data_IF_299987395980
#
_entry.id   IF_299987395980
#
_cell.length_a   1.000
_cell.length_b   1.000
_cell.length_c   1.000
_cell.angle_alpha   90.00
_cell.angle_beta   90.00
_cell.angle_gamma   90.00
#
_symmetry.space_group_name_H-M   'P 1'
#
loop_
_entity.id
_entity.type
_entity.pdbx_description
1 polymer ?
#
# COMPACT_ATOMS: atom_id res chain seq x y z
N UNK A 1 -19.78 24.73 19.18
CA UNK A 1 -18.66 24.21 20.64
C UNK A 1 -17.51 24.71 21.29
N UNK A 2 -16.59 25.07 22.20
CA UNK A 2 -15.79 25.88 21.81
C UNK A 2 -14.53 24.49 22.21
N UNK A 3 -13.16 25.19 21.78
CA UNK A 3 -11.80 23.58 22.45
C UNK A 3 -12.06 23.73 23.74
N UNK A 4 -12.13 24.38 24.18
CA UNK A 4 -11.99 24.66 26.15
C UNK A 4 -13.24 23.33 26.38
N UNK A 5 -13.78 23.60 26.11
CA UNK A 5 -15.69 22.68 26.33
C UNK A 5 -15.25 21.16 25.29
N UNK A 6 -14.56 21.30 24.60
CA UNK A 6 -14.54 19.80 23.42
C UNK A 6 -13.44 19.21 24.40
N UNK A 7 -12.55 19.72 24.46
CA UNK A 7 -11.06 18.99 25.44
C UNK A 7 -11.79 18.40 26.85
N UNK A 8 -12.27 19.49 27.20
CA UNK A 8 -13.22 19.01 28.81
C UNK A 8 -13.88 17.86 29.07
N UNK A 9 -15.23 17.75 28.05
CA UNK A 9 -15.97 16.86 27.51
C UNK A 9 -15.17 15.45 27.15
N UNK A 10 -14.05 15.37 26.58
CA UNK A 10 -13.55 13.90 26.30
C UNK A 10 -12.11 13.82 26.40
N UNK A 11 -11.59 14.83 27.54
CA UNK A 11 -10.44 14.43 28.82
C UNK A 11 -10.99 13.49 29.42
N UNK A 12 -12.47 13.40 29.95
CA UNK A 12 -12.75 12.60 31.54
C UNK A 12 -13.82 11.64 30.86
N UNK A 13 -14.15 11.43 29.32
CA UNK A 13 -14.87 10.00 29.24
C UNK A 13 -14.39 9.10 29.15
N UNK A 14 -15.16 8.25 30.24
CA UNK A 14 -15.02 6.62 29.73
C UNK A 14 -15.72 5.72 28.93
N UNK A 15 -16.25 6.50 27.81
CA UNK A 15 -17.47 5.85 26.76
C UNK A 15 -16.58 4.90 26.16
N UNK A 16 -17.16 3.64 25.57
CA UNK A 16 -16.47 2.52 24.81
C UNK A 16 -16.89 3.21 23.25
N UNK A 17 -15.81 2.76 22.48
CA UNK A 17 -15.63 3.06 20.84
C UNK A 17 -17.12 3.11 20.35
N UNK A 18 -18.02 2.30 20.30
CA UNK A 18 -19.08 1.83 19.90
C UNK A 18 -20.09 3.07 20.35
N UNK A 19 -20.14 3.46 21.63
CA UNK A 19 -20.78 4.21 22.83
C UNK A 19 -20.29 6.25 22.56
N UNK A 20 -19.12 6.40 22.22
CA UNK A 20 -18.48 7.60 21.90
C UNK A 20 -18.22 8.35 20.33
N UNK A 21 -17.71 6.68 19.08
CA UNK A 21 -17.35 7.35 18.37
C UNK A 21 -17.94 8.87 17.27
N UNK A 22 -19.20 8.61 17.33
CA UNK A 22 -20.43 9.51 16.74
C UNK A 22 -20.54 10.38 17.28
N UNK A 23 -20.72 10.49 18.64
CA UNK A 23 -21.19 11.70 19.07
C UNK A 23 -19.44 12.70 19.50
N UNK A 24 -18.49 12.01 19.31
CA UNK A 24 -17.16 12.34 19.09
C UNK A 24 -17.06 13.34 18.00
N UNK A 25 -17.10 12.69 16.78
CA UNK A 25 -17.20 13.41 15.52
C UNK A 25 -18.03 14.39 15.20
N UNK A 26 -19.58 14.49 16.01
CA UNK A 26 -20.33 15.15 16.03
C UNK A 26 -20.15 16.69 16.88
N UNK A 27 -19.44 16.75 17.74
CA UNK A 27 -18.66 17.69 18.40
C UNK A 27 -17.72 18.07 17.79
N UNK A 28 -17.18 17.23 17.09
CA UNK A 28 -15.32 18.13 16.12
C UNK A 28 -16.28 18.46 15.17
N UNK A 29 -17.37 17.91 14.10
CA UNK A 29 -17.88 18.84 13.42
C UNK A 29 -18.55 20.49 13.79
N UNK A 30 -18.61 20.55 15.32
CA UNK A 30 -19.45 21.54 15.84
C UNK A 30 -18.09 22.46 16.31
N UNK A 31 -16.93 21.76 16.55
CA UNK A 31 -15.94 22.31 16.78
C UNK A 31 -15.43 23.36 15.80
N UNK A 32 -15.07 22.57 14.72
CA UNK A 32 -14.51 22.76 13.80
C UNK A 32 -15.46 24.33 12.43
N UNK A 33 -16.92 24.20 12.85
CA UNK A 33 -17.86 24.74 12.04
C UNK A 33 -18.03 24.12 11.07
N UNK A 34 -17.99 22.96 10.89
CA UNK A 34 -18.90 21.93 9.80
C UNK A 34 -20.07 21.36 10.03
N UNK A 35 -20.81 20.97 9.04
CA UNK A 35 -21.77 20.18 8.50
C UNK A 35 -21.49 18.85 9.18
N UNK A 36 -22.60 18.75 10.04
CA UNK A 36 -22.68 17.13 10.16
C UNK A 36 -22.97 16.85 9.40
N UNK A 37 -22.99 14.60 9.24
CA UNK A 37 -23.12 14.40 7.87
C UNK A 37 -24.17 14.00 7.27
N UNK A 38 -25.56 14.11 8.46
CA UNK A 38 -26.88 13.96 8.12
C UNK A 38 -27.18 15.50 7.81
N UNK A 39 -26.56 16.89 8.37
CA UNK A 39 -26.93 17.75 7.94
C UNK A 39 -26.36 18.34 6.28
N UNK A 40 -25.17 17.88 6.44
CA UNK A 40 -24.79 17.77 4.84
C UNK A 40 -25.48 17.06 3.71
N UNK A 41 -25.72 15.84 3.84
CA UNK A 41 -26.10 14.52 3.56
C UNK A 41 -27.10 13.65 4.04
N UNK A 42 -28.09 14.43 4.14
CA UNK A 42 -29.22 13.37 4.96
C UNK A 42 -29.43 11.97 3.72
N UNK A 43 -29.06 11.28 2.59
CA UNK A 43 -28.69 10.54 2.06
C UNK A 43 -28.02 9.49 1.99
N UNK A 44 -26.73 10.12 2.46
CA UNK A 44 -25.40 9.48 2.66
C UNK A 44 -24.68 9.22 1.59
N UNK A 45 -24.86 9.70 0.38
CA UNK A 45 -24.53 9.16 -0.64
C UNK A 45 -23.00 9.78 -0.89
N UNK A 46 -22.46 11.03 -0.51
CA UNK A 46 -21.38 11.58 -0.21
C UNK A 46 -20.86 11.70 1.42
N UNK A 47 -21.34 11.73 2.05
CA UNK A 47 -21.13 11.99 3.21
C UNK A 47 -21.78 11.31 4.28
N UNK A 48 -21.14 10.58 5.01
CA UNK A 48 -22.17 9.64 5.94
C UNK A 48 -21.30 8.80 7.14
N UNK A 49 -22.41 8.10 8.29
CA UNK A 49 -21.46 7.37 9.31
C UNK A 49 -21.89 6.00 8.48
N UNK A 50 -20.94 5.08 8.84
CA UNK A 50 -20.57 3.35 8.73
C UNK A 50 -20.73 3.32 7.29
N UNK A 51 -19.81 3.71 6.95
CA UNK A 51 -20.16 3.38 4.87
C UNK A 51 -19.11 1.76 4.71
N UNK A 52 -20.32 1.45 4.66
CA UNK A 52 -19.47 -0.18 3.80
C UNK A 52 -18.76 -0.18 2.82
N UNK A 53 -17.91 -0.90 2.67
CA UNK A 53 -16.55 -0.79 1.58
C UNK A 53 -16.20 -2.55 1.75
N UNK A 54 -16.21 -3.29 0.82
CA UNK A 54 -15.85 -4.81 0.79
C UNK A 54 -14.19 -4.48 0.92
N UNK A 55 -13.99 -5.49 1.84
CA UNK A 55 -12.40 -5.49 1.80
C UNK A 55 -11.68 -6.27 0.87
N UNK A 56 -10.15 -5.71 0.39
CA UNK A 56 -9.27 -6.37 -0.58
C UNK A 56 -9.18 -8.11 -0.02
N UNK A 57 -9.58 -8.75 -0.50
CA UNK A 57 -8.92 -10.31 0.22
C UNK A 57 -10.76 -10.88 0.38
N UNK A 58 -12.06 -10.29 0.11
CA UNK A 58 -13.33 -10.93 0.81
C UNK A 58 -13.77 -10.54 2.33
N UNK A 59 -15.17 -10.23 2.75
CA UNK A 59 -15.30 -9.55 3.94
C UNK A 59 -15.61 -8.28 3.95
N UNK A 60 -16.95 -7.80 4.79
CA UNK A 60 -17.20 -6.55 4.55
C UNK A 60 -16.63 -5.64 5.73
N UNK A 61 -15.82 -4.58 5.20
CA UNK A 61 -15.64 -3.15 5.92
C UNK A 61 -16.00 -2.18 5.73
N UNK A 62 -16.16 -1.57 7.15
CA UNK A 62 -16.86 -0.27 7.44
C UNK A 62 -16.10 1.10 8.17
N UNK A 63 -16.06 1.64 7.12
CA UNK A 63 -15.22 3.33 7.38
C UNK A 63 -16.52 3.67 8.73
N UNK A 64 -16.31 4.34 9.80
CA UNK A 64 -16.76 4.94 10.66
C UNK A 64 -17.37 6.28 10.64
N UNK A 65 -16.78 6.88 9.84
CA UNK A 65 -17.11 8.09 8.81
C UNK A 65 -16.13 8.09 7.48
N UNK A 66 -17.29 8.32 6.68
CA UNK A 66 -16.57 9.01 5.13
C UNK A 66 -17.10 10.21 4.68
N UNK A 67 -16.20 11.01 3.95
CA UNK A 67 -16.62 12.08 2.95
C UNK A 67 -15.54 12.06 1.66
N UNK A 68 -16.55 12.14 0.98
CA UNK A 68 -16.19 11.57 -0.15
C UNK A 68 -15.19 12.85 -0.77
N UNK A 69 -14.17 12.56 -1.19
CA UNK A 69 -12.82 13.63 -1.70
C UNK A 69 -11.95 14.03 -0.79
N UNK A 70 -12.50 13.99 0.33
CA UNK A 70 -11.77 14.27 1.79
C UNK A 70 -11.36 13.63 2.98
N UNK A 71 -12.03 12.35 3.42
CA UNK A 71 -11.32 11.41 4.01
C UNK A 71 -12.34 10.12 4.45
N UNK A 72 -11.36 9.07 4.41
CA UNK A 72 -11.98 8.16 5.42
C UNK A 72 -11.60 8.33 6.64
N UNK A 73 -12.69 7.87 7.49
CA UNK A 73 -12.30 7.91 9.05
C UNK A 73 -12.77 6.33 9.53
N UNK A 74 -11.91 6.05 10.96
CA UNK A 74 -11.47 4.91 11.52
C UNK A 74 -11.47 4.91 13.40
N UNK A 75 -12.00 4.31 14.01
CA UNK A 75 -12.48 5.15 15.42
C UNK A 75 -11.62 3.94 15.91
N UNK A 76 -10.91 3.38 17.39
CA UNK A 76 -10.37 2.94 17.81
C UNK A 76 -11.10 3.32 19.47
N UNK A 77 -11.30 2.41 20.29
CA UNK A 77 -11.00 2.58 22.13
C UNK A 77 -10.02 3.24 22.45
N UNK A 78 -9.99 3.91 23.52
CA UNK A 78 -9.05 5.16 23.98
C UNK A 78 -7.91 4.17 24.44
N UNK A 79 -6.99 4.45 24.40
CA UNK A 79 -5.33 4.16 23.99
C UNK A 79 -4.80 2.76 23.59
N UNK A 80 -5.83 2.51 22.08
CA UNK A 80 -5.31 0.88 21.26
C UNK A 80 -4.79 1.33 20.07
N UNK A 81 -4.48 0.46 19.60
CA UNK A 81 -3.35 0.62 18.25
C UNK A 81 -4.16 1.22 17.02
N UNK A 82 -3.42 2.44 17.27
CA UNK A 82 -4.51 2.87 15.93
C UNK A 82 -3.91 2.56 14.79
N UNK A 83 -2.60 2.20 14.72
CA UNK A 83 -1.95 1.53 13.13
C UNK A 83 -2.79 0.41 12.44
N UNK A 84 -3.95 -0.19 13.89
CA UNK A 84 -4.91 -1.45 13.31
C UNK A 84 -5.68 -0.55 12.78
N UNK A 85 -6.33 0.48 12.93
CA UNK A 85 -7.17 1.23 12.46
C UNK A 85 -7.16 2.09 11.18
N UNK A 86 -5.54 1.80 11.18
CA UNK A 86 -5.25 2.25 9.78
C UNK A 86 -5.09 1.09 8.52
N UNK A 87 -4.36 0.38 8.97
CA UNK A 87 -4.57 -1.45 7.89
C UNK A 87 -5.81 -1.15 7.74
N UNK A 88 -6.68 -0.94 8.63
CA UNK A 88 -8.69 -0.97 8.18
C UNK A 88 -8.73 -0.67 7.34
N UNK A 89 -8.39 0.78 7.49
CA UNK A 89 -8.85 2.09 6.10
C UNK A 89 -8.16 1.86 5.15
N UNK A 90 -6.27 1.79 5.17
CA UNK A 90 -5.76 1.12 3.79
C UNK A 90 -6.74 0.07 3.02
N UNK A 91 -6.94 -0.90 3.63
CA UNK A 91 -7.78 -2.35 2.70
C UNK A 91 -8.88 -2.03 2.52
N UNK A 92 -9.81 -0.90 2.59
CA UNK A 92 -10.67 -0.65 1.77
C UNK A 92 -10.64 0.64 1.45
N UNK A 93 -9.31 1.59 0.99
CA UNK A 93 -9.33 3.26 0.89
C UNK A 93 -9.88 3.38 -0.29
N UNK A 94 -9.51 2.07 -1.67
CA UNK A 94 -10.13 2.46 -2.99
C UNK A 94 -11.59 2.06 -3.02
N UNK A 95 -11.80 1.25 -1.63
CA UNK A 95 -13.77 1.80 -2.00
C UNK A 95 -14.48 2.92 -1.61
N UNK A 96 -13.77 3.05 -0.61
CA UNK A 96 -13.65 4.77 -0.36
C UNK A 96 -13.05 6.15 -1.05
N UNK A 97 -13.49 5.48 -2.76
CA UNK A 97 -13.03 6.25 -3.49
C UNK A 97 -11.52 6.96 -3.43
N UNK A 98 -10.57 6.34 -2.86
CA UNK A 98 -9.24 6.73 -2.74
C UNK A 98 -9.07 8.36 -1.99
N UNK A 99 -10.06 8.70 -0.78
CA UNK A 99 -9.57 9.80 0.19
C UNK A 99 -8.49 10.43 0.19
N UNK A 100 -8.36 11.37 0.11
CA UNK A 100 -6.84 12.29 -0.03
C UNK A 100 -6.61 12.19 1.74
N UNK A 101 -7.32 11.90 2.63
CA UNK A 101 -6.58 11.94 4.20
C UNK A 101 -7.36 10.51 4.47
N UNK A 102 -6.64 9.75 5.00
CA UNK A 102 -7.15 8.60 6.23
C UNK A 102 -6.73 8.88 7.12
N UNK A 103 -7.68 8.82 8.25
CA UNK A 103 -8.07 9.23 9.16
C UNK A 103 -8.22 8.10 10.70
N UNK A 104 -7.62 8.32 11.62
CA UNK A 104 -7.88 7.29 12.76
C UNK A 104 -7.98 7.54 14.37
N UNK A 105 -8.24 7.50 15.21
CA UNK A 105 -8.86 8.34 16.20
C UNK A 105 -9.47 7.24 17.24
N UNK A 106 -8.86 7.85 18.69
CA UNK A 106 -8.95 6.79 19.86
C UNK A 106 -9.57 7.89 20.63
N UNK A 107 -10.59 8.83 20.15
CA UNK A 107 -11.20 10.46 20.28
C UNK A 107 -10.36 11.16 21.85
N UNK A 108 -9.19 10.90 22.26
CA UNK A 108 -8.10 11.42 22.66
C UNK A 108 -6.95 12.17 21.65
N UNK A 109 -6.40 11.36 20.43
CA UNK A 109 -5.61 11.03 19.99
C UNK A 109 -6.60 11.38 18.82
N UNK A 110 -5.91 12.42 17.58
CA UNK A 110 -6.62 12.51 15.74
C UNK A 110 -5.19 12.00 15.04
N UNK A 111 -4.81 10.95 14.16
CA UNK A 111 -3.77 11.07 13.30
C UNK A 111 -4.21 10.62 12.15
N UNK A 112 -4.15 11.97 11.16
CA UNK A 112 -4.21 12.02 9.61
C UNK A 112 -2.90 11.25 9.02
N UNK A 113 -3.29 10.41 7.95
CA UNK A 113 -2.34 9.88 7.06
C UNK A 113 -2.87 10.75 5.98
N UNK A 114 -1.83 10.96 5.13
CA UNK A 114 -2.06 11.93 3.89
C UNK A 114 -1.96 10.63 2.92
N UNK A 115 -3.00 10.56 2.04
CA UNK A 115 -2.95 9.97 1.03
C UNK A 115 -3.23 10.16 -0.37
N UNK A 116 -2.37 11.02 -1.13
CA UNK A 116 -2.17 11.41 -2.59
C UNK A 116 -1.09 10.52 -2.99
N UNK A 117 -1.35 9.71 -4.36
CA UNK A 117 -1.07 9.29 -5.12
C UNK A 117 0.37 9.83 -5.73
N UNK A 118 1.42 9.57 -5.85
CA UNK A 118 3.01 10.00 -6.39
C UNK A 118 3.55 11.22 -5.22
N UNK A 119 3.07 11.09 -3.74
CA UNK A 119 3.24 12.08 -2.95
C UNK A 119 3.72 10.98 -1.78
N UNK A 120 4.83 11.20 -1.09
CA UNK A 120 5.02 10.21 0.54
C UNK A 120 3.62 10.51 1.75
N UNK A 121 3.68 9.60 2.47
CA UNK A 121 2.36 9.91 3.16
C UNK A 121 3.10 10.78 4.79
N UNK A 122 2.62 11.91 4.60
CA UNK A 122 2.92 12.46 6.03
C UNK A 122 2.06 12.36 7.14
N UNK A 123 2.55 11.97 8.34
CA UNK A 123 1.64 11.95 9.32
C UNK A 123 1.09 12.82 10.40
N UNK A 124 0.07 13.47 10.38
CA UNK A 124 0.17 14.43 11.16
C UNK A 124 -1.02 14.33 12.53
N UNK A 125 -0.08 13.71 13.86
CA UNK A 125 -0.99 13.63 15.20
C UNK A 125 -1.21 14.83 15.66
N UNK A 126 -2.52 14.85 15.80
CA UNK A 126 -3.61 15.84 16.80
C UNK A 126 -4.12 15.49 18.27
N UNK A 127 -3.09 15.61 19.22
CA UNK A 127 -3.85 15.39 20.88
C UNK A 127 -4.94 16.54 20.88
N UNK A 128 -6.10 16.18 21.89
CA UNK A 128 -6.85 17.34 22.34
C UNK A 128 -6.03 18.90 23.06
N UNK A 129 -5.20 18.93 23.43
CA UNK A 129 -4.49 20.06 23.33
C UNK A 129 -4.01 20.90 22.35
N UNK A 130 -3.85 20.36 21.59
CA UNK A 130 -3.45 20.97 20.02
C UNK A 130 -4.96 21.87 19.54
N UNK A 131 -5.92 20.92 19.80
CA UNK A 131 -7.04 21.87 19.71
C UNK A 131 -7.44 23.01 20.01
N UNK A 132 -7.09 23.30 21.23
CA UNK A 132 -7.03 24.72 21.43
C UNK A 132 -5.98 25.29 20.73
N UNK A 133 -5.51 24.95 19.54
CA UNK A 133 -4.56 26.36 18.89
C UNK A 133 -4.94 26.26 17.80
N UNK A 134 -5.23 27.39 17.29
CA UNK A 134 -6.01 28.37 16.04
C UNK A 134 -5.83 27.58 14.65
N UNK A 135 -3.89 27.21 14.74
CA UNK A 135 -3.32 26.67 13.39
C UNK A 135 -3.72 25.36 12.88
N UNK A 136 -3.90 24.44 14.37
CA UNK A 136 -4.02 23.17 14.22
C UNK A 136 -5.78 22.80 13.87
N UNK A 137 -6.71 24.36 14.55
CA UNK A 137 -7.84 23.79 14.48
C UNK A 137 -8.31 23.89 12.81
N UNK A 138 -7.25 24.77 12.03
CA UNK A 138 -7.19 25.27 10.82
C UNK A 138 -6.71 23.34 10.27
N UNK A 139 -5.74 23.25 10.42
CA UNK A 139 -5.27 22.00 9.43
C UNK A 139 -6.10 20.81 9.32
N UNK A 140 -7.13 21.00 10.86
CA UNK A 140 -8.09 19.28 11.00
C UNK A 140 -9.27 20.10 10.42
N UNK A 141 -9.69 21.37 10.00
CA UNK A 141 -10.65 21.89 8.84
C UNK A 141 -10.38 21.46 7.44
N UNK A 142 -9.22 21.72 7.11
CA UNK A 142 -8.54 21.20 5.64
C UNK A 142 -8.64 19.92 5.74
N UNK A 143 -8.69 19.19 6.14
CA UNK A 143 -8.89 17.45 5.99
C UNK A 143 -10.25 17.32 5.86
N UNK A 144 -11.71 18.06 6.48
CA UNK A 144 -13.13 17.93 6.56
C UNK A 144 -13.33 18.44 5.50
N UNK A 145 -12.47 19.34 4.65
CA UNK A 145 -12.64 20.12 3.63
C UNK A 145 -11.93 19.55 1.75
N UNK A 146 -11.48 18.73 2.58
CA UNK A 146 -10.55 17.78 1.25
C UNK A 146 -9.38 18.42 0.95
N UNK A 147 -8.95 19.72 1.50
CA UNK A 147 -7.72 20.48 1.29
C UNK A 147 -6.79 19.81 0.55
N UNK A 148 -5.67 20.50 -0.09
CA UNK A 148 -4.23 20.35 -0.23
C UNK A 148 -3.78 20.51 0.88
N UNK A 149 -3.53 21.66 1.67
CA UNK A 149 -2.65 21.84 2.88
C UNK A 149 -2.02 21.23 3.16
N UNK A 150 -2.27 19.90 3.92
CA UNK A 150 -1.44 18.91 4.15
C UNK A 150 -0.29 18.04 3.30
N UNK A 151 -1.15 18.25 2.14
CA UNK A 151 -0.34 17.58 0.81
C UNK A 151 0.97 17.49 1.10
N UNK A 152 1.95 16.39 1.13
CA UNK A 152 2.88 16.35 1.32
C UNK A 152 3.76 17.38 0.45
N UNK A 153 4.36 18.22 0.45
CA UNK A 153 5.27 18.93 -0.72
C UNK A 153 6.33 18.01 -1.31
N UNK A 154 6.65 16.78 -0.70
CA UNK A 154 8.05 15.96 -1.20
C UNK A 154 7.76 14.75 -1.81
N UNK A 155 8.28 14.98 -2.83
CA UNK A 155 7.63 13.31 -3.84
C UNK A 155 8.93 12.03 -3.30
N UNK A 156 8.29 11.38 -4.27
CA UNK A 156 9.43 10.01 -3.38
C UNK A 156 10.65 10.24 -4.42
N UNK A 157 10.65 10.58 -4.98
CA UNK A 157 11.75 10.65 -6.48
C UNK A 157 12.62 12.11 -5.90
N UNK A 158 12.24 13.13 -4.43
CA UNK A 158 12.94 14.39 -3.70
C UNK A 158 13.51 13.83 -2.66
N UNK A 159 12.74 12.82 -1.78
CA UNK A 159 13.28 11.98 -1.07
C UNK A 159 14.45 11.43 -0.96
N UNK A 160 13.93 9.96 -1.94
CA UNK A 160 15.14 9.55 -2.68
C UNK A 160 16.33 10.31 -3.32
N UNK A 161 16.18 11.72 -3.92
CA UNK A 161 17.54 12.26 -4.48
C UNK A 161 18.14 12.92 -2.75
N UNK A 162 17.44 13.05 -2.03
CA UNK A 162 18.07 13.92 -0.64
C UNK A 162 18.67 12.44 0.41
N UNK A 163 18.09 11.57 0.39
CA UNK A 163 18.83 10.55 0.86
C UNK A 163 20.25 9.84 -0.37
N UNK A 164 20.07 10.13 -1.16
CA UNK A 164 21.09 9.61 -1.87
C UNK A 164 22.42 10.77 -1.68
N UNK A 165 21.79 12.08 -1.76
CA UNK A 165 22.98 12.76 -1.51
C UNK A 165 24.02 13.04 0.12
N UNK A 166 22.82 12.75 0.86
CA UNK A 166 24.00 11.91 2.34
C UNK A 166 24.86 10.34 2.01
N UNK A 167 23.97 9.36 1.91
CA UNK A 167 24.94 8.37 1.68
C UNK A 167 26.21 8.29 0.24
N UNK A 168 25.67 9.41 -0.29
CA UNK A 168 26.70 9.98 -1.47
C UNK A 168 28.00 10.57 -0.52
N UNK A 169 27.52 10.99 0.41
CA UNK A 169 28.71 11.72 1.38
C UNK A 169 29.37 10.63 2.30
N UNK A 170 28.53 9.74 2.73
CA UNK A 170 29.24 8.51 3.75
C UNK A 170 30.00 7.89 2.79
N UNK A 171 29.63 7.47 1.49
CA UNK A 171 30.56 6.41 0.14
C UNK A 171 31.98 8.04 0.07
N UNK A 172 32.11 8.97 -0.48
CA UNK A 172 32.68 9.70 -0.31
C UNK A 172 33.85 9.30 0.50
N UNK A 173 33.61 10.02 1.91
CA UNK A 173 34.17 9.77 3.53
C UNK A 173 34.86 8.13 3.26
N UNK A 174 34.26 7.10 2.87
CA UNK A 174 34.71 5.67 3.12
C UNK A 174 35.91 5.83 2.26
N UNK A 175 35.58 6.32 0.56
CA UNK A 175 36.71 6.17 -0.41
C UNK A 175 37.65 7.08 0.32
N UNK A 176 37.74 8.26 0.75
CA UNK A 176 38.90 8.68 1.42
C UNK A 176 39.66 8.16 2.25
N UNK A 177 39.28 7.51 2.90
CA UNK A 177 40.01 6.71 3.93
C UNK A 177 40.59 5.27 3.10
N UNK A 178 40.36 5.18 1.92
CA UNK A 178 41.12 4.08 1.24
C UNK A 178 40.06 3.14 0.69
N UNK A 179 38.69 2.94 1.16
CA UNK A 179 38.37 1.84 0.83
C UNK A 179 37.91 1.48 -0.73
N UNK A 180 37.59 0.75 -1.53
CA UNK A 180 37.63 0.10 -2.62
C UNK A 180 36.13 0.63 -2.97
N UNK A 181 36.11 1.13 -4.17
CA UNK A 181 34.82 1.71 -4.75
C UNK A 181 33.52 0.70 -4.44
N UNK A 182 33.58 -0.35 -4.96
CA UNK A 182 32.55 -1.24 -5.53
C UNK A 182 32.39 -1.90 -3.74
N UNK A 183 33.61 -2.04 -3.07
CA UNK A 183 33.54 -2.55 -1.37
C UNK A 183 32.53 -1.07 -1.21
N UNK A 184 33.01 -0.25 -1.24
CA UNK A 184 31.83 0.93 -0.14
C UNK A 184 30.48 0.63 -1.20
N UNK A 185 30.08 0.91 -2.03
CA UNK A 185 29.27 0.71 -2.86
C UNK A 185 28.44 -0.24 -2.40
N UNK A 186 28.71 -1.50 -2.14
CA UNK A 186 27.82 -2.37 -1.37
C UNK A 186 27.73 -2.54 -0.33
N UNK A 187 28.53 -2.29 0.83
CA UNK A 187 28.33 -1.97 1.78
C UNK A 187 27.19 -0.74 2.18
N UNK A 188 27.18 0.00 1.42
CA UNK A 188 26.07 1.25 1.22
C UNK A 188 24.98 0.83 0.81
N UNK A 189 24.72 0.04 -0.19
CA UNK A 189 23.40 -1.21 -0.41
C UNK A 189 22.79 -1.64 0.94
N UNK A 190 24.03 -2.19 1.00
CA UNK A 190 23.59 -3.58 2.52
C UNK A 190 22.65 -2.62 3.80
N UNK A 191 23.13 -1.00 4.00
CA UNK A 191 22.77 -0.51 5.34
C UNK A 191 21.50 0.05 4.75
N UNK A 192 21.00 0.39 3.75
CA UNK A 192 20.03 0.84 2.94
C UNK A 192 18.95 -0.04 2.54
N UNK A 193 18.92 -1.03 2.38
CA UNK A 193 18.30 -2.37 2.18
C UNK A 193 17.92 -2.55 3.88
N UNK A 194 18.45 -2.62 4.59
CA UNK A 194 18.38 -2.78 6.08
C UNK A 194 17.46 -2.01 6.28
N UNK A 195 17.65 -0.43 6.23
CA UNK A 195 16.54 0.76 6.75
C UNK A 195 15.47 0.24 5.71
N UNK A 196 15.29 -0.01 4.69
CA UNK A 196 13.79 -0.59 4.04
C UNK A 196 13.25 -2.07 4.34
N UNK A 197 14.27 -3.09 4.77
CA UNK A 197 13.52 -4.09 5.51
C UNK A 197 12.74 -4.02 6.83
N UNK A 198 13.66 -3.13 7.76
CA UNK A 198 13.08 -2.66 8.98
C UNK A 198 11.75 -1.81 9.07
N UNK A 199 11.58 -1.11 8.26
CA UNK A 199 10.13 -0.37 8.06
C UNK A 199 9.10 -1.07 7.33
N UNK A 200 9.44 -1.86 6.24
CA UNK A 200 8.49 -2.35 5.85
C UNK A 200 8.49 -4.37 6.53
N UNK A 201 9.12 -3.95 7.38
CA UNK A 201 8.42 -5.46 8.36
C UNK A 201 9.10 -6.39 7.96
N UNK A 202 10.22 -6.29 6.76
CA UNK A 202 10.60 -7.62 6.39
C UNK A 202 12.10 -7.79 7.52
N UNK A 203 12.93 -7.16 8.44
CA UNK A 203 13.25 -7.11 9.89
C UNK A 203 12.42 -6.38 10.64
N UNK A 204 12.59 -7.21 11.70
CA UNK A 204 12.49 -6.42 13.33
C UNK A 204 11.96 -5.09 13.42
N UNK A 205 11.09 -4.51 13.83
CA UNK A 205 10.99 -3.40 13.66
C UNK A 205 12.24 -2.37 14.39
N UNK A 206 12.19 -1.37 13.86
CA UNK A 206 14.05 -0.87 13.51
C UNK A 206 14.94 -1.37 14.13
N UNK A 207 15.45 -2.45 14.08
CA UNK A 207 16.55 -3.07 14.09
C UNK A 207 17.87 -2.41 13.90
N UNK A 208 18.21 -1.92 12.71
CA UNK A 208 19.36 -1.33 12.38
C UNK A 208 19.87 0.31 13.17
N UNK A 209 18.22 0.22 12.89
CA UNK A 209 18.07 1.98 13.93
C UNK A 209 18.59 2.04 15.58
N UNK A 210 18.03 0.58 16.22
CA UNK A 210 18.22 0.41 17.38
C UNK A 210 19.71 0.13 17.56
N UNK A 211 20.67 -0.83 17.03
CA UNK A 211 21.82 -0.88 16.89
C UNK A 211 22.98 -0.09 16.88
N UNK A 212 22.62 0.96 15.75
CA UNK A 212 23.61 1.95 15.24
C UNK A 212 23.55 2.66 16.70
N UNK A 213 22.25 3.00 17.22
CA UNK A 213 22.31 3.75 18.12
C UNK A 213 22.82 3.46 19.32
N UNK A 214 22.74 2.14 19.93
CA UNK A 214 22.81 1.63 21.26
C UNK A 214 24.59 1.64 20.50
N UNK A 215 25.10 1.75 19.84
CA UNK A 215 26.74 1.48 18.96
C UNK A 215 27.45 2.66 19.07
N UNK A 216 26.47 4.13 18.90
CA UNK A 216 26.94 5.14 18.73
C UNK A 216 28.26 5.74 18.97
N UNK A 217 28.56 5.39 20.35
CA UNK A 217 30.10 5.58 21.02
C UNK A 217 31.25 4.80 20.49
N UNK A 218 30.58 3.69 19.95
CA UNK A 218 31.64 2.37 19.86
C UNK A 218 31.40 1.80 18.43
N UNK A 219 32.40 2.32 17.67
CA UNK A 219 32.22 1.88 16.38
C UNK A 219 32.82 0.87 15.79
N UNK A 220 33.92 0.53 16.81
CA UNK A 220 34.34 -1.16 16.83
C UNK A 220 33.01 -2.06 17.18
N UNK A 221 32.54 -2.06 17.95
CA UNK A 221 31.50 -2.89 18.32
C UNK A 221 30.03 -2.80 17.17
N UNK A 222 29.89 -1.28 16.84
CA UNK A 222 28.94 -1.04 15.50
C UNK A 222 28.81 -1.98 14.32
N UNK A 223 30.40 -2.02 14.28
CA UNK A 223 30.70 -2.47 12.89
C UNK A 223 30.83 -3.91 13.05
N UNK A 224 31.11 -4.70 14.21
CA UNK A 224 30.82 -6.57 14.63
C UNK A 224 29.68 -6.52 14.57
N UNK A 225 28.83 -5.69 14.88
CA UNK A 225 27.28 -6.13 15.11
C UNK A 225 26.68 -5.80 14.01
N UNK A 226 26.97 -5.14 13.14
CA UNK A 226 26.77 -5.08 11.41
C UNK A 226 27.00 -6.04 11.14
N UNK A 227 28.26 -6.55 11.23
CA UNK A 227 28.64 -8.08 10.21
C UNK A 227 27.42 -9.31 10.63
N UNK A 228 27.64 -9.31 12.44
CA UNK A 228 26.83 -10.57 12.85
C UNK A 228 25.44 -10.44 12.20
N UNK A 229 24.59 -8.62 11.68
CA UNK A 229 23.10 -8.98 11.52
C UNK A 229 23.14 -9.54 9.96
N UNK A 230 24.42 -8.90 8.89
CA UNK A 230 24.79 -9.29 7.65
C UNK A 230 24.57 -10.54 7.46
N UNK A 231 25.53 -11.61 8.24
CA UNK A 231 25.55 -12.99 8.32
C UNK A 231 24.20 -13.19 8.68
N UNK A 232 23.67 -12.87 9.68
CA UNK A 232 22.12 -12.99 9.37
C UNK A 232 21.11 -13.26 8.46
N UNK A 233 21.50 -12.09 7.82
CA UNK A 233 20.67 -11.61 6.49
C UNK A 233 20.85 -12.86 5.61
N UNK A 234 22.25 -13.29 5.65
CA UNK A 234 22.24 -13.94 4.13
C UNK A 234 22.14 -15.43 4.43
N UNK A 235 21.48 -16.11 5.80
CA UNK A 235 21.64 -17.62 6.34
C UNK A 235 20.09 -17.19 6.92
N UNK A 236 19.64 -16.83 7.84
CA UNK A 236 18.22 -16.72 8.34
C UNK A 236 19.04 -17.18 9.79
N UNK A 237 18.10 -17.25 10.86
CA UNK A 237 18.66 -17.29 11.99
C UNK A 237 17.98 -16.23 13.12
N UNK A 238 18.82 -16.50 14.06
CA UNK A 238 18.16 -15.23 15.28
C UNK A 238 19.67 -14.48 15.46
N UNK A 239 19.10 -13.08 15.69
CA UNK A 239 20.56 -12.12 15.48
C UNK A 239 19.62 -11.31 17.39
N UNK A 240 20.30 -12.29 18.11
CA UNK A 240 20.20 -11.68 19.97
C UNK A 240 18.98 -12.14 19.85
N UNK A 241 17.89 -11.76 20.33
CA UNK A 241 16.39 -12.97 20.65
C UNK A 241 15.26 -12.20 19.49
N UNK A 242 15.88 -11.53 18.39
CA UNK A 242 15.11 -11.40 17.15
C UNK A 242 15.69 -12.39 16.07
N UNK A 243 14.40 -12.38 15.14
CA UNK A 243 13.98 -13.94 14.21
C UNK A 243 14.19 -12.40 13.04
N UNK A 244 15.46 -13.43 12.00
CA UNK A 244 16.23 -12.51 11.07
C UNK A 244 15.56 -13.82 10.12
N UNK A 245 15.20 -13.26 8.73
CA UNK A 245 14.59 -14.28 7.78
C UNK A 245 16.22 -14.24 6.94
N UNK A 246 16.13 -15.61 5.91
CA UNK A 246 17.23 -15.77 5.17
C UNK A 246 17.22 -14.48 3.73
N UNK A 247 17.46 -13.53 3.40
CA UNK A 247 17.26 -12.45 2.22
C UNK A 247 18.56 -13.21 1.22
N UNK A 248 17.74 -13.48 -0.16
CA UNK A 248 18.52 -14.27 -1.24
C UNK A 248 18.92 -13.20 -2.35
N UNK A 249 19.02 -13.05 -3.36
CA UNK A 249 19.40 -12.27 -4.27
C UNK A 249 21.35 -11.66 -4.72
N UNK A 250 21.76 -12.11 -3.49
CA UNK A 250 23.70 -11.71 -3.73
C UNK A 250 24.19 -10.74 -2.39
N UNK A 251 23.40 -9.92 -2.19
CA UNK A 251 23.68 -8.91 -1.32
C UNK A 251 24.46 -9.10 0.34
N UNK A 252 23.94 -10.35 0.50
CA UNK A 252 24.08 -10.70 2.11
C UNK A 252 25.03 -12.28 1.88
N UNK A 253 25.67 -12.54 0.63
CA UNK A 253 26.38 -13.72 0.52
C UNK A 253 27.53 -12.97 1.08
N UNK A 254 28.43 -12.28 1.69
CA UNK A 254 29.64 -11.78 3.07
C UNK A 254 28.76 -11.40 3.44
N UNK A 255 29.50 -11.35 4.68
CA UNK A 255 29.21 -10.22 6.02
C UNK A 255 30.17 -9.20 6.25
N UNK A 256 30.89 -8.67 4.99
CA UNK A 256 31.67 -7.20 5.24
C UNK A 256 30.88 -6.81 5.53
N UNK A 257 32.00 -5.92 6.31
CA UNK A 257 31.47 -4.35 7.17
C UNK A 257 32.77 -3.38 6.95
N UNK A 258 32.86 -2.35 6.52
CA UNK A 258 33.67 -1.01 6.36
C UNK A 258 33.44 -0.64 7.22
N UNK A 259 34.88 -0.14 8.18
CA UNK A 259 34.98 0.61 9.51
C UNK A 259 34.55 2.03 9.46
N UNK A 260 33.69 2.11 10.01
CA UNK A 260 32.56 3.17 10.14
C UNK A 260 33.16 4.10 11.52
N UNK A 261 33.37 5.60 11.18
CA UNK A 261 33.35 6.44 12.23
C UNK A 261 32.18 6.76 13.35
N UNK A 262 31.93 7.64 14.32
CA UNK A 262 31.32 7.94 15.40
C UNK A 262 30.19 8.86 14.52
N UNK A 263 31.14 9.92 13.19
CA UNK A 263 30.18 10.85 12.57
C UNK A 263 29.49 10.21 11.86
N UNK A 264 29.88 8.89 11.24
CA UNK A 264 29.39 7.79 9.87
C UNK A 264 28.07 7.00 10.74
N UNK A 265 27.99 6.87 11.95
CA UNK A 265 27.22 6.12 12.72
C UNK A 265 26.02 7.14 12.88
N UNK A 266 26.34 8.35 13.19
CA UNK A 266 25.54 9.68 13.53
C UNK A 266 24.98 9.88 12.14
N UNK A 267 25.45 9.71 10.91
CA UNK A 267 24.95 9.92 9.64
C UNK A 267 23.59 9.44 9.06
N UNK A 268 24.23 7.74 9.93
CA UNK A 268 23.14 6.63 9.18
C UNK A 268 21.83 6.55 10.52
N UNK A 269 22.34 7.16 11.35
CA UNK A 269 21.21 6.67 12.03
C UNK A 269 20.27 7.99 12.23
N UNK A 270 20.43 9.36 12.01
CA UNK A 270 19.80 10.51 11.72
C UNK A 270 19.29 10.07 10.27
N UNK A 271 19.48 9.72 9.09
CA UNK A 271 18.75 9.23 7.72
C UNK A 271 17.72 8.08 8.44
N UNK A 272 17.91 7.21 8.88
CA UNK A 272 16.95 6.24 9.71
C UNK A 272 15.89 6.89 9.86
N UNK A 273 16.06 7.64 10.67
CA UNK A 273 15.00 8.27 11.49
C UNK A 273 13.93 9.37 10.81
N UNK A 274 14.71 10.14 9.95
CA UNK A 274 14.56 11.22 9.17
C UNK A 274 13.27 10.79 8.07
N UNK A 275 13.08 9.39 7.31
CA UNK A 275 12.05 8.89 6.86
C UNK A 275 11.35 7.79 6.90
N UNK A 276 10.42 7.45 7.02
CA UNK A 276 10.32 6.17 6.84
C UNK A 276 10.53 5.80 5.03
N UNK A 277 11.39 4.33 5.37
CA UNK A 277 11.97 3.79 4.14
C UNK A 277 10.60 3.05 3.23
N UNK A 278 9.65 2.56 3.68
CA UNK A 278 8.92 2.07 3.01
C UNK A 278 8.55 3.22 2.10
N UNK A 279 8.52 4.27 1.76
CA UNK A 279 8.27 4.89 1.09
C UNK A 279 9.32 5.58 -0.06
N UNK A 280 10.12 5.30 0.43
CA UNK A 280 11.43 5.39 -0.68
C UNK A 280 11.20 4.79 -1.69
N UNK A 281 12.16 5.56 -3.36
CA UNK A 281 11.71 4.39 -4.30
C UNK A 281 13.05 3.29 -5.04
N UNK A 282 13.15 2.68 -4.90
CA UNK A 282 14.14 1.23 -4.75
C UNK A 282 14.78 2.18 -5.80
N UNK A 283 14.92 2.62 -7.02
CA UNK A 283 15.52 3.84 -7.52
C UNK A 283 16.54 4.20 -6.86
N UNK A 284 16.46 4.65 -5.45
CA UNK A 284 17.70 5.16 -5.20
C UNK A 284 18.86 3.94 -5.12
N UNK A 285 18.79 2.85 -4.76
CA UNK A 285 19.99 1.66 -5.20
C UNK A 285 21.05 1.80 -6.54
N UNK A 286 20.50 2.57 -7.50
CA UNK A 286 20.85 2.79 -9.32
C UNK A 286 22.00 4.24 -8.67
N UNK A 287 20.89 4.87 -7.81
CA UNK A 287 21.77 6.46 -7.59
C UNK A 287 23.02 6.33 -6.79
N UNK A 288 22.80 5.43 -5.86
CA UNK A 288 24.43 5.32 -5.10
C UNK A 288 24.93 4.66 -5.98
N UNK A 289 24.37 3.46 -6.43
CA UNK A 289 25.93 2.51 -7.15
C UNK A 289 26.52 4.05 -8.12
N UNK A 290 25.86 4.59 -8.82
CA UNK A 290 26.40 5.82 -9.91
C UNK A 290 27.61 6.63 -9.31
N UNK A 291 26.70 7.11 -7.41
CA UNK A 291 27.53 8.17 -7.18
C UNK A 291 28.99 7.70 -6.49
N UNK A 292 29.01 6.27 -6.20
CA UNK A 292 29.81 5.76 -5.59
C UNK A 292 31.15 5.34 -6.56
N UNK A 293 30.45 5.23 -7.65
CA UNK A 293 31.38 4.92 -8.86
C UNK A 293 32.17 5.95 -9.49
N UNK A 294 31.51 7.23 -9.49
CA UNK A 294 31.66 8.32 -10.31
C UNK A 294 32.93 9.19 -9.69
N UNK A 295 33.21 9.06 -8.57
CA UNK A 295 33.77 9.53 -7.05
C UNK A 295 35.28 8.87 -7.60
N UNK A 296 36.01 8.04 -8.49
CA UNK A 296 37.08 7.31 -8.95
C UNK A 296 37.33 6.98 -10.35
N UNK A 297 36.74 7.57 -11.58
CA UNK A 297 36.85 7.50 -12.99
C UNK A 297 36.74 8.42 -13.80
N UNK A 298 37.69 8.74 -14.28
CA UNK A 298 37.75 10.00 -14.95
C UNK A 298 37.11 9.30 -16.60
N UNK A 299 36.67 8.24 -16.72
CA UNK A 299 36.01 7.90 -17.87
C UNK A 299 34.51 7.41 -17.39
N UNK A 300 33.29 7.92 -18.01
CA UNK A 300 32.18 7.38 -18.19
C UNK A 300 32.12 6.00 -18.72
N UNK A 301 31.61 5.44 -17.76
CA UNK A 301 31.21 3.87 -18.01
C UNK A 301 29.92 3.82 -19.05
N UNK A 302 30.32 2.96 -20.30
CA UNK A 302 29.31 2.68 -21.19
C UNK A 302 28.22 1.49 -20.26
N UNK A 303 27.36 2.29 -20.30
CA UNK A 303 25.73 2.09 -19.83
C UNK A 303 25.35 1.92 -18.88
N UNK A 304 26.27 2.50 -17.70
CA UNK A 304 25.51 2.63 -16.25
C UNK A 304 24.87 4.05 -15.97
N UNK A 305 23.74 4.16 -16.99
CA UNK A 305 23.26 5.75 -16.72
C UNK A 305 21.65 5.22 -16.06
N UNK A 306 21.30 5.49 -15.13
CA UNK A 306 19.98 5.48 -14.57
C UNK A 306 19.03 5.79 -15.94
N UNK A 307 17.71 5.28 -15.89
CA UNK A 307 17.03 5.79 -17.18
C UNK A 307 15.94 6.19 -16.09
N UNK A 308 15.58 7.84 -15.86
CA UNK A 308 14.56 8.02 -15.44
C UNK A 308 13.18 7.41 -15.38
N UNK A 309 12.21 7.52 -14.46
CA UNK A 309 11.21 6.79 -14.68
C UNK A 309 10.01 7.50 -15.55
N UNK A 310 9.91 8.61 -15.85
CA UNK A 310 9.24 9.06 -17.16
C UNK A 310 9.78 8.66 -18.39
N UNK A 311 10.74 8.47 -18.06
CA UNK A 311 11.74 8.21 -19.67
C UNK A 311 11.12 6.10 -20.14
N UNK A 312 11.09 6.17 -18.97
CA UNK A 312 11.13 4.40 -18.71
C UNK A 312 9.30 4.35 -19.37
N UNK A 313 8.43 5.34 -18.78
CA UNK A 313 6.95 4.83 -19.19
C UNK A 313 7.00 5.62 -20.27
N UNK A 314 7.30 6.29 -21.27
CA UNK A 314 7.03 6.66 -22.41
C UNK A 314 7.51 4.98 -23.10
N UNK A 315 7.82 3.72 -22.97
CA UNK A 315 7.84 2.58 -23.40
C UNK A 315 6.50 1.56 -22.63
N UNK A 316 6.71 1.51 -21.60
CA UNK A 316 6.08 0.71 -20.71
C UNK A 316 4.58 0.91 -20.77
N UNK A 317 3.95 2.26 -20.86
CA UNK A 317 2.99 3.12 -20.83
C UNK A 317 1.85 2.22 -22.44
N UNK A 318 2.72 2.74 -23.55
CA UNK A 318 1.86 2.08 -25.10
C UNK A 318 2.53 0.88 -25.16
N UNK A 319 3.45 -0.23 -24.66
CA UNK A 319 3.84 -1.30 -25.16
C UNK A 319 3.32 -2.74 -23.97
N UNK A 320 3.10 -1.97 -22.50
CA UNK A 320 2.54 -3.03 -21.63
C UNK A 320 0.80 -2.64 -20.99
N UNK A 321 1.10 -0.98 -20.66
CA UNK A 321 -0.07 -0.46 -19.63
C UNK A 321 -1.74 -0.06 -20.61
N UNK A 322 -1.25 0.42 -21.48
CA UNK A 322 -2.55 0.55 -22.33
C UNK A 322 -3.20 -0.55 -22.87
N UNK A 323 -2.28 -1.44 -23.80
CA UNK A 323 -2.99 -2.61 -24.39
C UNK A 323 -3.81 -3.83 -23.42
N UNK A 324 -2.68 -3.93 -22.46
CA UNK A 324 -3.66 -4.42 -21.22
C UNK A 324 -4.30 -4.12 -20.70
N UNK A 325 -4.65 -2.85 -20.38
CA UNK A 325 -5.73 -2.17 -19.87
C UNK A 325 -7.20 -2.02 -20.73
N UNK A 326 -6.64 -2.22 -22.10
CA UNK A 326 -7.94 -2.28 -22.97
C UNK A 326 -8.82 -3.33 -23.40
N UNK A 327 -7.38 -4.89 -22.92
CA UNK A 327 -7.70 -6.11 -22.51
C UNK A 327 -9.05 -5.97 -21.23
N UNK A 328 -7.98 -5.74 -20.77
CA UNK A 328 -9.47 -5.56 -19.17
C UNK A 328 -10.76 -4.37 -19.70
N UNK A 329 -10.40 -3.73 -20.24
CA UNK A 329 -11.94 -3.25 -20.48
C UNK A 329 -12.69 -3.47 -20.98
N UNK A 330 -12.68 -4.64 -22.25
CA UNK A 330 -13.24 -5.46 -22.85
C UNK A 330 -13.66 -6.76 -22.09
N UNK A 331 -12.71 -7.13 -20.94
CA UNK A 331 -13.11 -8.10 -20.51
C UNK A 331 -14.23 -8.19 -19.42
N UNK A 332 -14.38 -6.61 -18.81
CA UNK A 332 -15.10 -6.50 -18.15
C UNK A 332 -16.53 -6.14 -18.58
N UNK A 333 -16.54 -5.72 -20.20
CA UNK A 333 -18.09 -5.75 -20.11
C UNK A 333 -18.39 -7.47 -20.30
N UNK A 334 -17.63 -7.96 -20.82
CA UNK A 334 -18.38 -9.66 -20.50
C UNK A 334 -18.46 -10.34 -19.47
N UNK A 335 -17.47 -9.62 -18.46
CA UNK A 335 -17.98 -9.75 -16.73
C UNK A 335 -19.76 -9.53 -16.59
N UNK A 336 -19.87 -8.00 -17.27
CA UNK A 336 -21.08 -7.36 -16.67
C UNK A 336 -22.18 -8.16 -17.46
N UNK A 337 -22.10 -8.33 -18.30
CA UNK A 337 -23.05 -9.54 -19.63
C UNK A 337 -22.89 -10.51 -18.80
N UNK A 338 -22.31 -11.25 -18.09
CA UNK A 338 -22.51 -12.69 -17.65
C UNK A 338 -23.29 -12.68 -16.10
N UNK A 339 -22.85 -11.49 -15.54
CA UNK A 339 -23.42 -11.04 -13.88
C UNK A 339 -25.37 -10.77 -14.69
N UNK A 340 -25.30 -10.02 -15.66
CA UNK A 340 -26.79 -9.75 -16.16
C UNK A 340 -27.60 -10.86 -16.55
N UNK A 341 -26.83 -11.66 -17.30
CA UNK A 341 -27.46 -12.89 -17.84
C UNK A 341 -27.86 -13.48 -16.15
N UNK A 342 -26.79 -13.54 -15.10
CA UNK A 342 -27.30 -14.10 -13.52
C UNK A 342 -28.33 -13.73 -13.21
N UNK A 343 -28.52 -12.51 -13.46
CA UNK A 343 -29.77 -11.58 -12.87
C UNK A 343 -31.18 -12.10 -13.19
N UNK A 344 -31.19 -11.94 -14.55
CA UNK A 344 -32.02 -12.47 -15.21
C UNK A 344 -32.71 -13.98 -14.73
N UNK A 345 -31.77 -15.05 -14.88
CA UNK A 345 -31.87 -15.91 -14.88
C UNK A 345 -32.58 -16.41 -13.01
N UNK A 346 -31.98 -15.63 -11.94
CA UNK A 346 -32.88 -15.45 -10.59
C UNK A 346 -33.99 -14.94 -10.60
N UNK A 347 -33.96 -13.48 -11.48
CA UNK A 347 -35.35 -12.96 -11.69
C UNK A 347 -36.78 -13.98 -12.21
N UNK A 348 -36.40 -14.82 -13.14
CA UNK A 348 -36.98 -15.75 -13.81
C UNK A 348 -37.05 -17.02 -12.62
N UNK A 349 -36.08 -16.73 -11.85
CA UNK A 349 -36.40 -18.22 -10.15
C UNK A 349 -37.43 -17.81 -9.19
N UNK A 350 -37.26 -15.98 -9.29
CA UNK A 350 -38.28 -15.68 -8.35
C UNK A 350 -39.49 -15.67 -8.66
N UNK A 351 -39.83 -15.41 -10.15
CA UNK A 351 -40.99 -14.96 -10.82
C UNK A 351 -41.98 -16.48 -10.87
N UNK A 352 -41.50 -17.55 -10.89
CA UNK A 352 -41.48 -19.06 -10.94
C UNK A 352 -42.39 -19.06 -9.42
N UNK A 353 -41.21 -18.62 -8.18
CA UNK A 353 -41.43 -18.79 -7.17
C UNK A 353 -42.81 -18.01 -6.73
N UNK A 354 -43.33 -16.80 -6.80
CA UNK A 354 -44.04 -15.81 -6.49
C UNK A 354 -45.59 -16.53 -7.51
N UNK A 355 -45.34 -17.27 -8.44
CA UNK A 355 -46.48 -17.85 -9.10
C UNK A 355 -46.62 -18.66 -8.43
N UNK A 356 -45.95 -19.38 -8.04
CA UNK A 356 -45.97 -21.04 -7.23
C UNK A 356 -47.10 -20.61 -5.88
N UNK A 357 -46.43 -19.19 -5.16
CA UNK A 357 -47.46 -19.28 -3.94
C UNK A 357 -48.44 -18.88 -4.62
N UNK A 358 -48.73 -17.82 -5.26
CA UNK A 358 -50.28 -17.50 -5.20
C UNK A 358 -50.89 -18.48 -5.79
N UNK A 359 -50.66 -19.26 -6.61
CA UNK A 359 -51.13 -20.74 -6.98
C UNK A 359 -52.16 -21.56 -6.28
N UNK A 360 -50.51 -21.82 -5.30
CA UNK A 360 -51.14 -22.25 -3.64
C UNK A 360 -51.97 -21.84 -2.97
N UNK A 361 -52.37 -20.55 -2.72
CA UNK A 361 -53.30 -19.28 -2.09
C UNK A 361 -54.73 -19.68 -2.65
N UNK A 362 -54.95 -19.53 -4.05
CA UNK A 362 -56.52 -20.16 -4.79
C UNK A 362 -56.55 -21.67 -4.93
N UNK A 363 -55.53 -22.45 -4.86
CA UNK A 363 -56.29 -23.47 -5.31
C UNK A 363 -55.01 -24.75 -4.94
N UNK A 364 -54.87 -25.09 -3.07
CA UNK A 364 -53.90 -26.02 -2.87
C UNK A 364 -53.88 -27.56 -3.93
N UNK A 365 -55.33 -27.71 -4.35
CA UNK A 365 -55.10 -28.98 -5.59
C UNK A 365 -54.69 -28.75 -6.82
N UNK A 366 -55.07 -27.96 -6.90
CA UNK A 366 -54.50 -27.03 -8.47
C UNK A 366 -53.12 -26.47 -8.59
N UNK A 367 -52.61 -25.96 -7.46
CA UNK A 367 -51.38 -26.40 -7.40
C UNK A 367 -50.04 -27.83 -7.50
N UNK A 368 -50.94 -29.17 -6.97
CA UNK A 368 -49.78 -30.20 -7.23
C UNK A 368 -50.06 -30.64 -8.79
N UNK A 369 -50.97 -30.28 -9.35
CA UNK A 369 -50.61 -30.65 -11.33
C UNK A 369 -49.52 -30.04 -12.23
N UNK A 370 -49.02 -28.84 -11.29
CA UNK A 370 -47.77 -28.59 -11.96
C UNK A 370 -46.68 -28.38 -11.31
N UNK A 371 -46.83 -29.53 -10.15
CA UNK A 371 -44.89 -29.20 -9.25
C UNK A 371 -44.19 -29.89 -10.51
N UNK A 372 -44.00 -31.04 -11.42
CA UNK A 372 -42.99 -31.19 -11.74
C UNK A 372 -42.18 -30.01 -13.27
N UNK A 373 -43.17 -29.59 -13.68
CA UNK A 373 -43.31 -28.48 -14.42
C UNK A 373 -42.38 -26.93 -13.71
N UNK A 374 -42.56 -27.09 -12.30
CA UNK A 374 -42.16 -25.96 -12.13
C UNK A 374 -40.96 -26.09 -11.47
N UNK A 375 -40.54 -27.58 -11.03
CA UNK A 375 -39.54 -27.80 -10.17
C UNK A 375 -38.28 -28.15 -11.33
N UNK A 376 -38.95 -28.63 -12.52
CA UNK A 376 -38.27 -28.40 -13.77
C UNK A 376 -37.52 -27.00 -14.29
N UNK A 377 -38.33 -25.87 -14.24
CA UNK A 377 -38.08 -24.62 -15.02
C UNK A 377 -37.09 -23.94 -13.73
N UNK A 378 -37.60 -24.23 -11.92
CA UNK A 378 -36.37 -24.15 -11.13
C UNK A 378 -35.01 -23.96 -11.02
N UNK A 379 -35.03 -26.40 -11.92
CA UNK A 379 -33.73 -26.63 -11.74
C UNK A 379 -32.79 -25.68 -12.92
N UNK A 380 -33.55 -25.14 -14.01
CA UNK A 380 -32.95 -24.86 -15.14
C UNK A 380 -32.75 -23.22 -14.73
N UNK A 381 -33.76 -22.59 -14.17
CA UNK A 381 -32.96 -21.18 -13.60
C UNK A 381 -31.54 -21.14 -12.44
N UNK A 382 -31.70 -22.10 -11.56
CA UNK A 382 -30.98 -21.94 -10.89
C UNK A 382 -29.16 -22.57 -11.60
N UNK A 383 -29.68 -23.51 -12.47
CA UNK A 383 -28.06 -23.69 -13.36
C UNK A 383 -27.60 -22.89 -14.08
N UNK A 384 -28.76 -21.85 -14.76
CA UNK A 384 -28.27 -21.08 -15.86
C UNK A 384 -27.51 -19.93 -14.77
N UNK A 385 -28.28 -19.43 -13.12
CA UNK A 385 -27.60 -18.42 -12.93
C UNK A 385 -26.17 -19.11 -12.09
N UNK A 386 -25.69 -20.25 -11.92
CA UNK A 386 -24.71 -20.80 -11.18
C UNK A 386 -23.58 -20.72 -12.77
N UNK A 387 -24.48 -21.19 -14.41
CA UNK A 387 -22.93 -20.96 -15.13
C UNK A 387 -22.53 -19.86 -15.42
N UNK A 388 -23.57 -18.96 -15.42
CA UNK A 388 -23.80 -17.43 -16.08
C UNK A 388 -22.20 -17.04 -14.61
N UNK A 389 -22.34 -17.45 -13.56
CA UNK A 389 -21.87 -16.62 -12.54
C UNK A 389 -20.36 -17.57 -12.42
N UNK A 390 -20.21 -18.66 -12.77
CA UNK A 390 -19.10 -18.99 -13.92
C UNK A 390 -18.10 -18.88 -14.46
N UNK A 391 -18.72 -18.37 -15.39
CA UNK A 391 -18.42 -17.78 -16.95
C UNK A 391 -17.77 -16.04 -16.18
N UNK A 392 -18.71 -15.36 -15.32
CA UNK A 392 -17.62 -14.30 -15.04
C UNK A 392 -16.88 -14.39 -14.09
N UNK A 393 -16.54 -15.19 -12.84
CA UNK A 393 -15.38 -15.63 -12.80
C UNK A 393 -14.26 -16.24 -13.67
N UNK A 394 -14.32 -17.19 -14.46
CA UNK A 394 -13.51 -17.43 -15.08
C UNK A 394 -12.80 -16.37 -16.18
N UNK A 395 -13.62 -15.43 -16.62
CA UNK A 395 -13.00 -14.04 -17.32
C UNK A 395 -12.37 -13.69 -16.30
N UNK A 396 -12.13 -13.04 -14.92
CA UNK A 396 -11.35 -12.70 -14.03
C UNK A 396 -10.12 -13.15 -14.11
N UNK A 397 -10.42 -14.74 -13.81
CA UNK A 397 -9.47 -16.04 -13.47
C UNK A 397 -8.86 -15.51 -15.04
N UNK A 398 -8.89 -15.75 -16.33
CA UNK A 398 -8.31 -15.89 -17.04
C UNK A 398 -7.39 -14.47 -17.28
N UNK A 399 -7.52 -13.24 -17.48
CA UNK A 399 -7.01 -11.91 -17.22
C UNK A 399 -5.84 -12.34 -16.55
N UNK A 400 -6.39 -12.33 -14.86
CA UNK A 400 -5.36 -12.62 -14.12
C UNK A 400 -3.86 -13.28 -14.55
N UNK A 401 -4.36 -14.56 -14.86
CA UNK A 401 -3.62 -15.71 -15.55
C UNK A 401 -2.86 -15.09 -16.99
N UNK A 402 -3.14 -14.44 -17.86
CA UNK A 402 -2.60 -13.29 -19.08
C UNK A 402 -1.41 -12.47 -18.30
N UNK A 403 -2.16 -11.78 -17.12
CA UNK A 403 -0.79 -10.93 -16.53
C UNK A 403 0.33 -11.51 -15.79
N UNK A 404 -0.20 -12.70 -15.21
CA UNK A 404 0.85 -13.57 -14.65
C UNK A 404 1.94 -14.32 -15.65
N UNK A 405 1.67 -14.91 -16.81
CA UNK A 405 2.33 -14.80 -17.68
C UNK A 405 3.07 -14.13 -18.49
N UNK A 406 2.64 -12.64 -18.04
CA UNK A 406 3.42 -11.73 -19.55
C UNK A 406 4.82 -11.90 -18.50
N UNK A 407 5.87 -11.58 -19.94
CA UNK A 407 7.15 -11.87 -20.10
C UNK A 407 7.82 -10.57 -20.63
N UNK A 408 8.94 -9.42 -19.55
CA UNK A 408 9.47 -8.58 -19.84
C UNK A 408 10.47 -8.86 -19.97
N UNK A 409 11.73 -8.51 -21.18
CA UNK A 409 12.51 -9.11 -21.13
C UNK A 409 13.50 -7.50 -21.49
N UNK A 410 14.80 -7.64 -20.65
CA UNK A 410 15.44 -6.40 -20.99
C UNK A 410 16.91 -7.04 -21.02
N UNK A 411 17.54 -6.77 -21.92
CA UNK A 411 18.72 -7.52 -22.65
C UNK A 411 20.07 -6.58 -21.86
N UNK A 412 20.10 -5.54 -21.24
CA UNK A 412 20.70 -4.88 -20.98
C UNK A 412 20.35 -3.78 -19.89
N UNK A 413 19.72 -4.62 -18.54
CA UNK A 413 19.32 -4.07 -17.53
C UNK A 413 19.65 -3.36 -16.91
N UNK A 414 20.96 -3.19 -16.73
CA UNK A 414 21.80 -2.38 -15.90
C UNK A 414 21.28 -2.69 -14.35
N UNK A 415 21.01 -1.82 -13.51
CA UNK A 415 20.36 -1.76 -12.22
C UNK A 415 18.75 -2.24 -11.91
N UNK A 416 18.50 -2.78 -13.28
CA UNK A 416 16.76 -3.13 -13.20
C UNK A 416 15.70 -2.14 -12.88
N UNK A 417 15.99 -0.85 -13.46
CA UNK A 417 14.88 -0.08 -13.30
C UNK A 417 13.90 -0.22 -14.21
N UNK A 418 14.06 -0.74 -15.40
CA UNK A 418 13.13 -0.92 -16.49
C UNK A 418 12.48 -1.86 -15.93
N UNK A 419 12.87 -3.36 -15.37
CA UNK A 419 12.09 -4.18 -14.81
C UNK A 419 11.06 -4.03 -13.97
N UNK A 420 11.68 -3.24 -12.89
CA UNK A 420 11.13 -2.56 -11.57
C UNK A 420 9.41 -2.08 -11.80
N UNK A 421 9.89 -0.89 -12.98
CA UNK A 421 8.20 -0.21 -13.55
C UNK A 421 7.38 -0.94 -14.02
N UNK A 422 8.14 -2.10 -15.13
CA UNK A 422 7.14 -2.97 -15.77
C UNK A 422 6.56 -4.18 -14.75
N UNK A 423 6.98 -4.52 -14.51
CA UNK A 423 7.00 -5.20 -13.10
C UNK A 423 5.50 -4.71 -11.93
N UNK A 424 5.65 -3.41 -11.80
CA UNK A 424 4.68 -2.11 -10.72
C UNK A 424 3.57 -2.28 -11.71
N UNK A 425 3.30 -2.15 -13.18
CA UNK A 425 2.23 -1.61 -13.99
C UNK A 425 1.56 -3.05 -14.05
N UNK A 426 2.14 -4.03 -14.61
CA UNK A 426 1.65 -5.43 -14.57
C UNK A 426 0.65 -5.59 -12.49
N UNK A 427 1.63 -5.42 -12.03
CA UNK A 427 0.54 -5.57 -10.66
C UNK A 427 -0.71 -4.12 -10.50
N UNK A 428 -0.35 -3.48 -10.99
CA UNK A 428 -1.43 -2.30 -10.69
C UNK A 428 -2.28 -3.03 -11.32
N UNK A 429 -2.06 -3.26 -12.59
CA UNK A 429 -3.21 -3.53 -13.79
C UNK A 429 -3.99 -4.88 -13.14
N UNK A 430 -3.66 -5.68 -11.99
CA UNK A 430 -3.70 -6.99 -11.76
C UNK A 430 -4.94 -6.84 -10.53
N UNK A 431 -4.25 -5.13 -9.74
CA UNK A 431 -4.80 -4.75 -8.56
C UNK A 431 -6.35 -3.79 -8.99
N UNK A 432 -6.47 -3.48 -10.30
CA UNK A 432 -7.47 -2.82 -11.14
C UNK A 432 -8.23 -3.77 -11.32
N UNK A 433 -7.80 -5.37 -11.77
CA UNK A 433 -8.82 -5.97 -11.98
C UNK A 433 -9.69 -6.73 -11.27
N UNK A 434 -8.71 -7.24 -9.82
CA UNK A 434 -9.49 -7.15 -8.14
C UNK A 434 -10.57 -6.67 -7.92
N UNK A 435 -10.30 -5.30 -8.29
CA UNK A 435 -10.98 -4.38 -7.62
C UNK A 435 -12.40 -4.05 -8.43
N UNK A 436 -12.00 -4.10 -10.36
CA UNK A 436 -12.99 -3.63 -10.81
C UNK A 436 -14.25 -4.90 -10.55
N UNK A 437 -13.67 -6.20 -10.65
CA UNK A 437 -14.48 -7.42 -10.28
C UNK A 437 -15.31 -7.21 -8.97
N UNK A 438 -14.35 -6.89 -8.23
CA UNK A 438 -14.90 -7.40 -6.39
C UNK A 438 -16.00 -6.01 -6.40
N UNK A 439 -15.82 -4.81 -7.39
CA UNK A 439 -17.31 -3.79 -7.58
C UNK A 439 -18.42 -4.61 -7.71
N UNK A 440 -18.43 -5.48 -9.22
CA UNK A 440 -19.23 -5.82 -9.42
C UNK A 440 -19.74 -7.17 -8.61
N UNK A 441 -19.39 -7.49 -7.40
CA UNK A 441 -19.89 -8.89 -6.69
C UNK A 441 -19.12 -10.05 -7.89
N UNK A 442 -17.91 -10.20 -8.03
CA UNK A 442 -16.82 -11.25 -8.77
C UNK A 442 -15.72 -11.24 -7.86
N UNK A 443 -15.50 -11.71 -6.52
CA UNK A 443 -14.51 -11.95 -5.41
C UNK A 443 -13.72 -12.68 -6.26
N UNK A 444 -12.33 -12.46 -6.64
CA UNK A 444 -10.84 -13.08 -6.63
C UNK A 444 -10.50 -14.27 -5.60
N UNK A 445 -9.45 -14.54 -5.80
CA UNK A 445 -8.53 -15.17 -4.95
C UNK A 445 -7.03 -14.40 -4.13
N UNK A 446 -7.15 -13.78 -2.81
CA UNK A 446 -6.52 -12.50 -2.07
C UNK A 446 -5.30 -13.05 -2.25
N UNK A 447 -4.51 -13.65 -3.13
CA UNK A 447 -3.10 -13.74 -3.12
C UNK A 447 -3.09 -12.88 -4.68
N UNK A 448 -1.99 -12.10 -4.77
CA UNK A 448 -1.66 -11.61 -5.86
C UNK A 448 -0.53 -12.85 -7.07
N UNK A 449 -1.06 -12.80 -8.27
CA UNK A 449 0.03 -13.59 -9.06
C UNK A 449 0.73 -12.95 -9.75
N UNK A 450 0.99 -11.73 -9.65
CA UNK A 450 1.95 -11.27 -10.79
C UNK A 450 3.01 -10.83 -10.13
N UNK A 451 4.16 -11.67 -10.28
CA UNK A 451 5.31 -11.42 -9.56
C UNK A 451 6.52 -11.89 -9.87
N UNK A 452 8.00 -11.53 -9.64
CA UNK A 452 9.16 -11.59 -10.32
C UNK A 452 9.30 -12.81 -11.29
N UNK A 453 8.66 -13.87 -11.46
CA UNK A 453 8.46 -14.11 -12.52
C UNK A 453 7.96 -13.78 -14.16
N UNK A 454 7.66 -12.54 -13.72
CA UNK A 454 7.29 -11.70 -15.23
C UNK A 454 8.41 -11.13 -15.77
N UNK A 455 9.35 -10.81 -15.25
CA UNK A 455 10.48 -9.39 -15.47
C UNK A 455 11.52 -10.79 -15.51
N UNK A 456 12.68 -10.43 -16.45
CA UNK A 456 13.76 -10.85 -16.80
C UNK A 456 14.66 -9.68 -17.46
N UNK A 457 16.03 -10.14 -16.94
CA UNK A 457 16.93 -9.47 -17.26
C UNK A 457 18.55 -10.50 -17.52
N UNK A 458 19.29 -9.31 -18.03
CA UNK A 458 20.82 -9.87 -18.63
C UNK A 458 21.30 -8.31 -18.58
N UNK A 459 22.62 -8.51 -18.15
CA UNK A 459 23.86 -7.31 -17.45
C UNK A 459 24.96 -8.32 -17.47
N UNK A 460 26.07 -7.73 -17.70
CA UNK A 460 27.20 -7.94 -18.37
C UNK A 460 28.03 -7.63 -16.94
N UNK A 461 27.94 -6.56 -16.21
CA UNK A 461 28.61 -6.02 -15.16
C UNK A 461 27.75 -7.19 -13.89
N UNK A 462 28.44 -7.76 -12.96
CA UNK A 462 28.08 -8.47 -12.36
C UNK A 462 27.26 -7.39 -10.83
N UNK A 463 27.74 -6.42 -10.27
CA UNK A 463 27.34 -5.80 -9.21
C UNK A 463 26.04 -4.95 -9.91
N UNK A 464 26.20 -4.76 -11.49
CA UNK A 464 24.47 -4.12 -11.45
C UNK A 464 23.52 -5.08 -11.77
N UNK A 465 24.16 -6.57 -11.90
CA UNK A 465 23.21 -7.50 -11.53
C UNK A 465 23.01 -8.02 -10.53
N UNK A 466 23.30 -7.71 -9.57
CA UNK A 466 23.12 -8.21 -8.56
C UNK A 466 22.15 -6.67 -8.23
N UNK A 467 22.23 -5.49 -8.18
CA UNK A 467 21.65 -4.78 -8.36
C UNK A 467 20.37 -4.66 -8.45
N UNK A 468 19.94 -5.53 -9.36
CA UNK A 468 18.61 -5.66 -10.10
C UNK A 468 18.09 -7.08 -9.69
N UNK A 469 18.81 -7.66 -8.65
CA UNK A 469 18.11 -8.62 -7.84
C UNK A 469 17.44 -8.44 -6.77
N UNK A 470 18.13 -7.07 -5.87
CA UNK A 470 17.61 -6.78 -5.25
C UNK A 470 16.45 -5.99 -4.84
#
# INVERSE_FOLDING_TARGET
>A
MTPGEFVRKWSDSELRERQGAQEHFIDLCRLLGEPTPAEDDPKGERYCFERGAAKVGGGDGWADVWRKGCFGWEYKGQHKDLNAALRQLQAYALNLENPPHLVVSDMLRIIVHTNWTNTVSARHEFSLDDLRHGARLEDLRAVFQGSERLKPGLSPQEITARVAAKFGELGRRLQERGHEPRAVAHFLNRIVFCMFAEDSRLLPDKLLSKLIKATAKRPDIATAQLGELFGKMGTGGFFGADAVRWFNGGLFEDASVLPLTGPDLKLIADTADEHDWSEIDPAIFGTLFEQALKATRERPALGAHYTDREKILKIVEPVITRPLAAEWDETLVHIQDALDEAAAAEARRKAVLEAAAEAFKLDASAAKSGEAKRRKELTAALKAHSEARAKAKALLEGYRDRLATFRVLDPACGSGNFLYVALHALKDLELRATVDAGRLGVDSEPQPRVGLACVKGIEIEPYAAELARV
#
